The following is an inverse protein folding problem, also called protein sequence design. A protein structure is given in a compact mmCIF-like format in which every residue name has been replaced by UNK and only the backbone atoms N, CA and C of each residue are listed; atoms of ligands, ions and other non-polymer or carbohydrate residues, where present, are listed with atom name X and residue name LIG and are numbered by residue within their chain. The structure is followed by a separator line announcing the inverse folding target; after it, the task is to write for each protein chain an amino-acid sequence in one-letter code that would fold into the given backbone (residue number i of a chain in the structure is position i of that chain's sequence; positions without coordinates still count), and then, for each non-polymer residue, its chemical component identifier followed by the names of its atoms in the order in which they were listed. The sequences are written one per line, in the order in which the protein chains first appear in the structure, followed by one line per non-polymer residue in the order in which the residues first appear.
data_IF_149589812119
#
_entry.id   IF_149589812119
#
_cell.length_a   1.000
_cell.length_b   1.000
_cell.length_c   1.000
_cell.angle_alpha   90.00
_cell.angle_beta   90.00
_cell.angle_gamma   90.00
#
_symmetry.space_group_name_H-M   'P 1'
#
loop_
_entity.id
_entity.type
_entity.pdbx_description
1 polymer ?
#
# COMPACT_ATOMS: atom_id res chain seq x y z
N UNK A 1 -5.96 17.92 -6.37
CA UNK A 1 -5.25 17.06 -5.26
C UNK A 1 -4.12 17.72 -4.10
N UNK A 2 -4.71 17.43 -2.83
CA UNK A 2 -3.44 17.93 -2.23
C UNK A 2 -2.98 16.51 -1.65
N UNK A 3 -1.80 16.90 -0.67
CA UNK A 3 -1.14 15.94 -0.81
C UNK A 3 -1.53 14.61 0.67
N UNK A 4 -1.34 13.22 0.14
CA UNK A 4 -1.70 12.56 2.09
C UNK A 4 -0.45 12.16 3.17
N UNK A 5 -1.04 12.97 4.15
CA UNK A 5 -0.37 12.93 5.22
C UNK A 5 -0.97 11.53 6.28
N UNK A 6 0.23 10.44 6.26
CA UNK A 6 -0.23 9.44 7.19
C UNK A 6 0.65 9.45 8.54
N UNK A 7 -0.32 9.55 9.62
CA UNK A 7 0.44 10.11 11.10
C UNK A 7 0.45 8.20 11.28
N UNK A 8 1.37 7.59 11.88
CA UNK A 8 1.80 6.46 12.33
C UNK A 8 1.98 6.71 13.66
N UNK A 9 1.52 5.64 14.54
CA UNK A 9 2.12 6.03 15.92
C UNK A 9 1.97 4.28 16.69
N UNK A 10 3.33 4.35 17.23
CA UNK A 10 3.58 3.12 17.88
C UNK A 10 2.63 3.39 19.42
N UNK A 11 1.60 2.38 19.21
CA UNK A 11 0.57 2.53 20.69
C UNK A 11 0.23 1.12 21.19
N UNK A 12 0.75 0.52 22.26
CA UNK A 12 0.29 -0.84 22.79
C UNK A 12 -0.71 -0.42 23.62
N UNK A 13 -2.46 -0.73 23.24
CA UNK A 13 -3.32 -1.21 24.16
C UNK A 13 -4.38 -0.02 23.51
N UNK A 14 -4.37 1.40 22.79
CA UNK A 14 -5.36 1.60 22.14
C UNK A 14 -5.25 1.51 20.28
N UNK A 15 -4.52 1.36 20.14
CA UNK A 15 -4.24 0.97 18.65
C UNK A 15 -4.90 0.16 18.11
N UNK A 16 -5.63 0.43 16.85
CA UNK A 16 -6.24 -0.58 16.08
C UNK A 16 -5.16 -1.04 15.78
N UNK A 17 -5.11 -2.96 16.20
CA UNK A 17 -3.75 -3.91 15.53
C UNK A 17 -3.71 -4.58 14.09
N UNK A 18 -3.21 -4.15 13.32
CA UNK A 18 -3.23 -4.09 11.94
C UNK A 18 -4.20 -3.26 10.97
N UNK A 19 -4.30 -2.40 11.31
CA UNK A 19 -4.97 -1.36 10.54
C UNK A 19 -4.80 -1.27 9.22
N UNK A 20 -6.18 -1.14 8.04
CA UNK A 20 -5.37 -1.43 7.10
C UNK A 20 -6.27 0.15 6.17
N UNK A 21 -5.50 0.39 5.70
CA UNK A 21 -5.92 2.05 4.73
C UNK A 21 -5.54 1.45 2.98
N UNK A 22 -6.62 1.81 2.76
CA UNK A 22 -6.21 2.61 0.99
C UNK A 22 -6.53 3.60 0.53
N UNK A 23 -5.08 3.94 -0.55
CA UNK A 23 -4.89 4.77 -1.15
C UNK A 23 -5.39 4.62 -2.63
N UNK A 24 -6.60 5.38 -3.18
CA UNK A 24 -7.38 5.39 -4.49
C UNK A 24 -6.80 6.37 -5.03
N UNK A 25 -6.82 6.08 -6.56
CA UNK A 25 -6.43 6.76 -8.05
C UNK A 25 -4.65 7.09 -7.58
N UNK A 26 -4.16 6.23 -7.30
CA UNK A 26 -2.54 6.22 -7.42
C UNK A 26 -2.30 5.70 -8.97
N UNK A 27 -1.30 6.91 -9.02
CA UNK A 27 -0.20 7.17 -10.04
C UNK A 27 0.43 6.27 -10.36
N UNK A 28 0.68 5.55 -11.98
CA UNK A 28 2.10 5.18 -11.80
C UNK A 28 2.26 3.96 -11.18
N UNK A 29 1.44 3.06 -10.42
CA UNK A 29 1.27 1.79 -10.02
C UNK A 29 2.33 0.59 -9.63
N UNK A 30 2.17 0.16 -11.26
CA UNK A 30 3.58 -0.55 -11.44
C UNK A 30 4.88 -0.21 -11.47
N UNK A 31 5.53 1.05 -11.64
CA UNK A 31 6.34 1.86 -11.35
C UNK A 31 6.53 1.94 -9.99
N UNK A 32 5.78 2.41 -9.25
CA UNK A 32 5.70 2.29 -7.85
C UNK A 32 6.23 0.96 -6.93
N UNK A 33 5.17 -0.56 -7.56
CA UNK A 33 5.80 -1.06 -7.03
C UNK A 33 7.32 -2.01 -7.10
N UNK A 34 7.62 -1.69 -8.73
CA UNK A 34 9.24 -1.99 -8.77
C UNK A 34 9.77 -0.89 -8.60
N UNK A 35 9.72 -0.01 -7.93
CA UNK A 35 10.54 0.74 -6.69
C UNK A 35 10.85 0.33 -5.93
N UNK A 36 9.60 -0.03 -5.21
CA UNK A 36 10.10 -0.84 -3.89
C UNK A 36 10.67 -2.27 -3.88
N UNK A 37 9.86 -3.17 -5.05
CA UNK A 37 11.02 -4.02 -5.26
C UNK A 37 12.53 -4.24 -5.37
N UNK A 38 13.06 -3.26 -6.32
CA UNK A 38 14.41 -3.31 -6.12
C UNK A 38 14.84 -2.81 -5.03
N UNK A 39 14.52 -1.66 -4.37
CA UNK A 39 15.03 -2.02 -3.22
C UNK A 39 15.75 -3.32 -2.09
N UNK A 40 15.54 -4.28 -2.23
CA UNK A 40 15.43 -5.80 -2.01
C UNK A 40 14.97 -5.52 -0.33
N UNK A 41 14.09 -5.35 0.41
CA UNK A 41 13.70 -5.28 1.38
C UNK A 41 13.45 -6.35 1.80
N UNK A 42 14.06 -6.95 2.79
CA UNK A 42 13.47 -8.26 3.20
C UNK A 42 12.69 -8.66 3.49
N UNK A 43 11.60 -7.31 4.29
CA UNK A 43 10.63 -8.24 5.39
C UNK A 43 9.37 -7.70 4.17
N UNK A 44 9.19 -7.01 2.87
CA UNK A 44 8.48 -6.64 2.33
C UNK A 44 8.84 -7.02 1.25
N UNK A 45 8.14 -7.64 0.12
CA UNK A 45 8.20 -7.90 -1.01
C UNK A 45 6.26 -7.85 -1.99
N UNK A 46 6.06 -6.80 -1.97
CA UNK A 46 4.70 -6.34 -2.31
C UNK A 46 4.58 -7.22 -3.63
N UNK A 47 3.76 -7.73 -4.15
CA UNK A 47 3.18 -8.14 -5.29
C UNK A 47 2.14 -6.56 -5.99
N UNK A 48 1.72 -7.29 -7.26
CA UNK A 48 0.71 -6.45 -8.08
C UNK A 48 -0.76 -7.05 -8.40
N UNK A 49 -1.50 -6.64 -7.97
CA UNK A 49 -2.97 -7.51 -8.21
C UNK A 49 -3.83 -6.94 -8.97
N UNK A 50 -4.77 -7.36 -9.80
CA UNK A 50 -6.13 -6.75 -9.85
C UNK A 50 -6.89 -6.46 -8.91
N UNK A 51 -7.87 -5.28 -9.17
CA UNK A 51 -8.50 -5.45 -7.74
C UNK A 51 -9.66 -6.09 -7.62
N UNK A 52 -9.98 -6.67 -6.96
CA UNK A 52 -11.72 -7.82 -6.73
C UNK A 52 -12.34 -7.30 -7.61
N UNK A 53 -13.20 -5.68 -7.54
CA UNK A 53 -14.18 -5.04 -8.04
C UNK A 53 -13.91 -4.35 -9.17
N UNK A 54 -13.03 -4.47 -9.80
CA UNK A 54 -12.65 -3.69 -11.31
C UNK A 54 -11.11 -4.52 -11.51
N UNK A 55 -11.20 -5.21 -12.68
CA UNK A 55 -10.37 -5.96 -13.45
C UNK A 55 -9.05 -4.60 -13.96
N UNK A 56 -9.54 -2.93 -14.00
CA UNK A 56 -8.87 -1.82 -15.01
C UNK A 56 -8.01 -1.66 -13.50
N UNK A 57 -8.24 -2.10 -12.44
CA UNK A 57 -7.40 -1.19 -11.44
C UNK A 57 -6.79 -2.29 -10.41
N UNK A 58 -5.61 -1.86 -10.75
CA UNK A 58 -4.21 -2.72 -9.97
C UNK A 58 -4.32 -2.69 -8.59
N UNK A 59 -3.79 -3.44 -7.11
CA UNK A 59 -3.16 -2.66 -6.31
C UNK A 59 -1.93 -3.44 -5.95
N UNK A 60 -1.28 -2.98 -4.74
CA UNK A 60 0.18 -3.05 -4.20
C UNK A 60 -0.61 -2.85 -2.81
N UNK A 61 0.07 -4.23 -1.88
CA UNK A 61 0.02 -4.03 -0.79
C UNK A 61 1.22 -3.83 0.33
N UNK A 62 0.99 -3.07 1.03
CA UNK A 62 2.70 -3.11 1.62
C UNK A 62 1.93 -2.96 3.00
N UNK A 63 3.12 -3.80 3.98
CA UNK A 63 3.01 -3.62 5.51
C UNK A 63 4.08 -3.00 6.40
N UNK A 64 3.48 -2.34 7.53
CA UNK A 64 4.40 -1.20 7.64
C UNK A 64 5.44 -2.34 9.11
N UNK A 65 6.10 -1.62 9.86
CA UNK A 65 6.55 -2.55 10.90
C UNK A 65 6.17 -3.39 12.29
N UNK A 66 4.07 -2.46 12.19
CA UNK A 66 3.35 -2.58 12.75
C UNK A 66 2.14 -3.69 12.42
N UNK A 67 2.36 -3.86 11.28
CA UNK A 67 1.77 -4.97 10.99
C UNK A 67 0.61 -4.40 10.27
N UNK A 68 0.56 -2.90 9.96
CA UNK A 68 -0.49 -2.29 9.43
C UNK A 68 -0.34 -2.48 7.65
N UNK A 69 -1.77 -2.16 7.10
CA UNK A 69 -1.69 -2.92 5.83
C UNK A 69 -1.99 -1.40 5.23
N UNK A 70 -1.37 -0.63 4.07
CA UNK A 70 -1.19 0.15 2.77
C UNK A 70 -1.65 -0.37 1.70
N UNK A 71 -2.77 -0.11 0.87
CA UNK A 71 -3.13 -0.48 -0.32
C UNK A 71 -3.11 0.21 -1.24
N UNK A 72 -1.96 0.56 -2.02
CA UNK A 72 -2.57 1.59 -3.03
C UNK A 72 -3.13 1.11 -4.14
N UNK A 73 -3.82 1.20 -4.40
CA UNK A 73 -5.19 1.30 -5.97
C UNK A 73 -5.10 2.61 -7.00
N UNK A 74 -4.70 1.56 -8.28
CA UNK A 74 -4.26 3.07 -9.19
C UNK A 74 -4.97 2.37 -10.29
N UNK A 75 -5.11 3.04 -11.36
CA UNK A 75 -5.37 2.66 -12.81
C UNK A 75 -4.39 1.65 -13.45
N UNK A 76 -4.74 0.40 -14.13
CA UNK A 76 -3.65 -0.23 -14.86
C UNK A 76 -3.49 0.98 -16.35
N UNK A 77 -2.05 0.82 -16.58
CA UNK A 77 -1.75 1.48 -17.69
C UNK A 77 -0.96 1.01 -18.48
#
# INVERSE_FOLDING_TARGET
MGDIVLNISEHHGDASPGACVCVDDFKDIEAYQKKLIDKQYKYNRPGIEEAFYDPTILTVTVNDPFYNKIIFAGKKQ
#
